data_IF_290390247899
#
_entry.id   IF_290390247899
#
_cell.length_a   1.000
_cell.length_b   1.000
_cell.length_c   1.000
_cell.angle_alpha   90.00
_cell.angle_beta   90.00
_cell.angle_gamma   90.00
#
_symmetry.space_group_name_H-M   'P 1'
#
loop_
_entity.id
_entity.type
_entity.pdbx_description
1 polymer ?
#
# COMPACT_ATOMS: atom_id res chain seq x y z
N UNK A 1 -0.07 -6.22 -10.29
CA UNK A 1 -0.22 -7.12 -9.36
C UNK A 1 1.24 -6.60 -8.34
N UNK A 2 0.99 -5.77 -7.33
CA UNK A 2 2.23 -5.46 -6.43
C UNK A 2 2.87 -6.74 -6.23
N UNK A 3 4.22 -6.61 -6.11
CA UNK A 3 5.12 -7.75 -5.23
C UNK A 3 5.62 -6.87 -4.49
N UNK A 4 5.50 -7.22 -3.23
CA UNK A 4 6.24 -6.67 -2.06
C UNK A 4 6.63 -7.88 -1.32
N UNK A 5 8.33 -7.73 -1.32
CA UNK A 5 9.19 -8.19 -1.09
C UNK A 5 9.80 -7.51 0.54
N UNK A 6 9.41 -8.24 1.51
CA UNK A 6 10.50 -8.20 2.73
C UNK A 6 12.03 -8.76 2.98
N UNK A 7 12.81 -7.56 3.66
CA UNK A 7 13.86 -7.98 4.02
C UNK A 7 13.94 -9.35 4.78
N UNK A 8 13.02 -9.21 5.23
CA UNK A 8 13.29 -10.67 6.40
C UNK A 8 13.09 -11.82 5.55
N UNK A 9 13.38 -11.84 4.29
CA UNK A 9 13.00 -13.33 3.67
C UNK A 9 11.91 -14.09 3.93
N UNK A 10 10.86 -13.59 3.83
CA UNK A 10 9.93 -14.05 3.96
C UNK A 10 9.07 -14.77 2.22
N UNK A 11 9.07 -15.71 2.35
CA UNK A 11 8.42 -16.15 1.01
C UNK A 11 6.89 -16.75 0.85
N UNK A 12 6.02 -16.89 2.12
CA UNK A 12 5.16 -17.20 2.34
C UNK A 12 4.21 -16.39 1.22
N UNK A 13 3.64 -16.42 0.36
CA UNK A 13 2.45 -16.18 -0.58
C UNK A 13 1.39 -15.26 0.35
N UNK A 14 0.90 -16.07 1.57
CA UNK A 14 -0.31 -15.99 2.70
C UNK A 14 0.56 -15.17 3.43
N UNK A 15 1.54 -14.94 3.82
CA UNK A 15 2.73 -14.55 4.74
C UNK A 15 2.42 -12.68 4.94
N UNK A 16 1.73 -12.01 4.09
CA UNK A 16 1.15 -10.47 4.19
C UNK A 16 0.04 -10.70 4.22
N UNK A 17 0.18 -9.40 5.32
CA UNK A 17 -1.67 -8.95 5.06
C UNK A 17 -1.61 -7.62 4.22
N UNK A 18 -2.41 -7.21 3.69
CA UNK A 18 -3.23 -5.95 3.22
C UNK A 18 -4.33 -5.25 3.65
N UNK A 19 -3.97 -4.07 3.40
CA UNK A 19 -5.36 -3.25 3.98
C UNK A 19 -5.41 -2.33 3.35
N UNK A 20 -6.63 -1.61 2.48
CA UNK A 20 -6.85 -0.30 1.53
C UNK A 20 -7.78 0.77 2.79
N UNK A 21 -7.02 1.73 2.53
CA UNK A 21 -7.75 3.10 3.70
C UNK A 21 -7.94 4.13 2.43
N UNK A 22 -9.05 4.46 2.31
CA UNK A 22 -9.16 5.55 1.43
C UNK A 22 -9.33 6.58 1.87
N UNK A 23 -8.06 8.10 1.45
CA UNK A 23 -8.14 8.93 1.68
C UNK A 23 -8.61 9.80 0.58
N UNK A 24 -8.85 11.25 1.10
CA UNK A 24 -9.71 12.19 -0.12
C UNK A 24 -9.35 12.33 -1.28
N UNK A 25 -8.09 11.61 -1.80
CA UNK A 25 -7.66 11.85 -3.05
C UNK A 25 -7.01 11.10 -3.91
N UNK A 26 -6.40 10.08 -2.87
CA UNK A 26 -6.08 8.30 -3.04
C UNK A 26 -6.28 7.78 -2.45
N UNK A 27 -6.71 6.28 -2.65
CA UNK A 27 -5.97 5.67 -1.62
C UNK A 27 -4.56 5.07 -0.75
N UNK A 28 -4.80 4.45 0.33
CA UNK A 28 -3.29 3.76 0.50
C UNK A 28 -3.39 2.46 1.03
N UNK A 29 -2.57 1.67 0.40
CA UNK A 29 -2.39 0.30 0.43
C UNK A 29 -1.55 0.24 1.67
N UNK A 30 -1.88 -0.49 2.86
CA UNK A 30 -0.99 -0.47 3.66
C UNK A 30 -0.53 -2.44 3.77
N UNK A 31 0.58 -2.76 3.54
CA UNK A 31 0.70 -4.52 3.89
C UNK A 31 1.50 -4.39 4.82
N UNK A 32 1.30 -5.17 5.67
CA UNK A 32 2.22 -6.05 6.85
C UNK A 32 3.00 -7.53 6.66
N UNK A 33 3.90 -7.61 7.11
CA UNK A 33 4.57 -8.61 6.94
C UNK A 33 4.29 -9.31 8.32
N UNK A 34 3.55 -10.64 8.08
CA UNK A 34 3.29 -11.25 8.78
C UNK A 34 4.55 -12.28 9.80
N UNK A 35 5.47 -12.61 9.44
CA UNK A 35 7.14 -12.56 9.86
C UNK A 35 7.37 -12.06 10.62
N UNK A 36 7.80 -10.71 10.39
CA UNK A 36 8.91 -9.89 11.01
C UNK A 36 8.06 -8.70 11.73
N UNK A 37 6.61 -8.58 11.01
CA UNK A 37 5.98 -7.37 11.75
C UNK A 37 5.95 -6.06 10.94
N UNK A 38 7.05 -6.09 9.62
CA UNK A 38 6.83 -5.32 8.68
C UNK A 38 6.35 -4.05 8.20
N UNK A 39 5.91 -3.45 8.05
CA UNK A 39 5.03 -2.26 7.74
C UNK A 39 5.45 -1.42 6.37
N UNK A 40 4.36 -1.47 4.96
CA UNK A 40 4.88 -0.39 3.93
C UNK A 40 4.14 -0.35 3.51
N UNK A 41 3.50 1.31 3.45
CA UNK A 41 2.61 1.77 2.61
C UNK A 41 3.10 2.76 2.04
N UNK A 42 1.59 2.56 0.83
CA UNK A 42 1.62 3.32 -0.36
C UNK A 42 0.12 3.49 -1.22
N UNK A 43 0.59 5.28 -1.69
CA UNK A 43 -0.26 5.58 -2.18
C UNK A 43 -1.04 4.84 -3.78
N UNK A 44 -2.29 4.26 -3.55
CA UNK A 44 -2.77 3.47 -5.02
C UNK A 44 -3.71 4.20 -5.59
N UNK A 45 -4.40 4.19 -6.56
CA UNK A 45 -5.72 4.91 -7.17
C UNK A 45 -5.85 6.23 -6.85
N UNK A 46 -4.54 6.75 -6.61
CA UNK A 46 -4.81 8.58 -7.16
C UNK A 46 -5.31 9.02 -8.36
N UNK A 47 -6.25 10.09 -7.86
CA UNK A 47 -7.47 10.86 -9.18
C UNK A 47 -6.35 12.14 -8.95
N UNK A 48 -5.76 11.96 -10.07
CA UNK A 48 -4.95 13.22 -10.27
C UNK A 48 -5.41 13.97 -10.90
N UNK A 49 -6.65 13.66 -11.59
CA UNK A 49 -7.86 14.50 -12.58
C UNK A 49 -8.56 15.62 -11.73
N UNK A 50 -8.84 15.79 -10.10
CA UNK A 50 -9.50 16.72 -9.31
C UNK A 50 -8.58 18.16 -8.77
N UNK A 51 -7.66 18.05 -9.23
CA UNK A 51 -6.48 18.83 -8.91
C UNK A 51 -6.54 20.28 -9.74
N UNK A 52 -7.75 20.52 -9.77
CA UNK A 52 -8.17 21.60 -10.66
C UNK A 52 -8.10 23.33 -9.66
N UNK A 53 -6.49 23.38 -9.20
CA UNK A 53 -6.13 24.63 -8.64
C UNK A 53 -7.28 25.96 -9.24
N UNK A 54 -8.20 25.99 -9.04
CA UNK A 54 -8.93 27.25 -9.44
C UNK A 54 -7.94 28.61 -9.35
N UNK A 55 -7.04 29.04 -10.01
CA UNK A 55 -6.95 30.37 -10.07
C UNK A 55 -8.06 31.37 -10.26
#
# INVERSE_FOLDING_TARGET
>A
MIRFICDCGNQDPNGFDSYVSQRDLCDELTIVCKNCGDIRTELVACDRGTISLKN
#
